data_IF_468675199010
#
_entry.id   IF_468675199010
#
_cell.length_a   1.000
_cell.length_b   1.000
_cell.length_c   1.000
_cell.angle_alpha   90.00
_cell.angle_beta   90.00
_cell.angle_gamma   90.00
#
_symmetry.space_group_name_H-M   'P 1'
#
loop_
_entity.id
_entity.type
_entity.pdbx_description
1 polymer ?
#
# COMPACT_ATOMS: atom_id res chain seq x y z
N UNK A 1 10.87 -2.07 2.35
CA UNK A 1 10.86 -3.67 2.54
C UNK A 1 9.89 -4.46 2.80
N UNK A 2 9.25 -4.50 4.21
CA UNK A 2 8.19 -5.07 4.64
C UNK A 2 6.85 -4.84 3.53
N UNK A 3 6.86 -4.17 3.02
CA UNK A 3 5.34 -3.72 2.29
C UNK A 3 5.78 -4.72 0.44
N UNK A 4 7.30 -4.93 0.37
CA UNK A 4 7.46 -6.07 -0.65
C UNK A 4 7.37 -7.24 -0.43
N UNK A 5 7.74 -7.48 0.39
CA UNK A 5 7.26 -8.90 1.37
C UNK A 5 6.58 -9.62 1.71
N UNK A 6 5.23 -8.57 1.94
CA UNK A 6 3.86 -8.46 2.27
C UNK A 6 2.82 -9.21 0.64
N UNK A 7 3.72 -8.27 -0.21
CA UNK A 7 3.16 -8.73 -2.02
C UNK A 7 3.66 -10.04 -2.28
N UNK A 8 4.58 -10.45 -2.05
CA UNK A 8 5.20 -11.82 -2.30
C UNK A 8 4.44 -12.37 -1.69
N UNK A 9 3.65 -12.71 -1.11
CA UNK A 9 2.26 -13.87 -1.32
C UNK A 9 1.06 -13.71 -2.29
N UNK A 10 1.13 -13.17 -3.26
CA UNK A 10 0.26 -12.42 -4.22
C UNK A 10 1.06 -13.40 -5.54
N UNK A 11 2.04 -13.64 -5.62
CA UNK A 11 2.82 -14.44 -6.51
C UNK A 11 3.04 -15.91 -5.88
N UNK A 12 2.44 -16.38 -5.09
CA UNK A 12 2.02 -17.92 -4.17
C UNK A 12 3.88 -18.17 -3.68
N UNK A 13 4.05 -17.25 -3.34
CA UNK A 13 5.60 -17.53 -2.49
C UNK A 13 5.58 -17.90 -1.51
N UNK A 14 6.17 -18.89 -0.89
CA UNK A 14 6.46 -19.50 0.11
C UNK A 14 6.70 -17.81 1.55
N UNK A 15 7.89 -17.51 0.93
CA UNK A 15 7.65 -16.26 1.81
C UNK A 15 8.37 -15.37 1.34
N UNK A 16 9.06 -14.10 1.83
CA UNK A 16 10.09 -13.43 1.00
C UNK A 16 10.81 -12.20 1.80
N UNK A 17 12.01 -12.25 2.11
CA UNK A 17 13.20 -11.91 3.22
C UNK A 17 13.99 -10.89 2.47
N UNK A 18 14.20 -9.81 3.22
CA UNK A 18 15.79 -8.83 2.76
C UNK A 18 16.84 -9.32 3.98
N UNK A 19 18.23 -9.40 3.39
CA UNK A 19 18.95 -9.38 4.55
C UNK A 19 19.24 -8.64 5.55
N UNK A 20 20.05 -8.43 6.87
CA UNK A 20 19.99 -7.49 8.12
C UNK A 20 20.19 -6.12 7.01
N UNK A 21 19.84 -5.11 7.64
CA UNK A 21 20.74 -3.96 7.17
C UNK A 21 20.20 -2.32 8.29
N UNK A 22 20.62 -1.74 8.22
CA UNK A 22 21.00 -0.51 8.62
C UNK A 22 19.60 0.06 8.89
N UNK A 23 18.73 0.16 8.32
CA UNK A 23 17.56 0.79 8.04
C UNK A 23 16.72 -0.47 9.26
N UNK A 24 17.06 -1.53 9.00
CA UNK A 24 16.20 -2.17 9.59
C UNK A 24 16.79 -2.17 11.30
N UNK A 25 18.10 -1.86 11.69
CA UNK A 25 18.49 -1.48 12.92
C UNK A 25 17.97 -0.23 13.15
N UNK A 26 17.40 0.84 12.47
CA UNK A 26 17.05 1.82 12.80
C UNK A 26 15.44 2.07 13.33
N UNK A 27 14.55 0.79 12.72
CA UNK A 27 13.58 0.90 12.92
C UNK A 27 13.59 0.14 13.66
N UNK A 28 14.18 -0.69 13.93
CA UNK A 28 14.29 -1.49 15.80
C UNK A 28 14.51 -0.47 17.08
N UNK A 29 15.39 0.21 16.53
CA UNK A 29 15.85 1.69 17.89
C UNK A 29 14.39 2.10 17.85
N UNK A 30 14.50 2.66 16.98
CA UNK A 30 12.74 3.62 16.69
C UNK A 30 11.70 3.20 17.46
N UNK A 31 11.28 1.57 17.57
CA UNK A 31 10.21 1.32 18.00
C UNK A 31 10.86 0.36 19.46
N UNK A 32 11.75 0.93 20.25
CA UNK A 32 11.99 0.54 21.70
C UNK A 32 12.85 -0.78 21.62
N UNK A 33 13.70 -0.73 20.65
CA UNK A 33 14.00 -2.82 20.55
C UNK A 33 15.69 -2.29 20.14
N UNK A 34 16.24 -1.51 20.66
CA UNK A 34 17.72 -1.28 20.64
C UNK A 34 18.66 -1.93 20.78
N UNK A 35 17.99 -3.76 21.94
CA UNK A 35 19.19 -4.44 22.09
C UNK A 35 18.97 -5.39 21.43
N UNK A 36 17.86 -5.59 20.58
CA UNK A 36 17.90 -6.72 19.66
C UNK A 36 18.79 -5.82 18.48
N UNK A 37 18.81 -5.06 18.15
CA UNK A 37 19.21 -4.32 16.99
C UNK A 37 20.79 -4.31 17.08
N UNK A 38 21.18 -4.27 18.63
CA UNK A 38 22.95 -4.12 18.92
C UNK A 38 22.93 -5.40 18.74
N UNK A 39 22.64 -6.51 19.16
CA UNK A 39 22.64 -7.84 19.15
C UNK A 39 22.85 -8.35 17.69
N UNK A 40 21.78 -7.94 16.95
CA UNK A 40 21.71 -8.66 15.68
C UNK A 40 23.24 -7.97 14.69
N UNK A 41 23.24 -6.43 14.81
CA UNK A 41 24.28 -6.09 14.21
C UNK A 41 25.92 -6.60 14.54
N UNK A 42 25.99 -7.39 15.63
CA UNK A 42 27.26 -7.99 15.92
C UNK A 42 27.59 -9.57 14.95
N UNK A 43 26.28 -9.80 14.60
CA UNK A 43 26.08 -10.96 13.62
C UNK A 43 25.34 -10.94 12.25
N UNK A 44 25.58 -9.13 11.73
CA UNK A 44 25.42 -9.12 10.51
C UNK A 44 25.97 -9.42 9.35
N UNK A 45 26.93 -10.29 9.18
CA UNK A 45 27.01 -10.53 7.98
C UNK A 45 27.35 -12.34 8.14
N UNK A 46 27.46 -12.98 9.17
CA UNK A 46 27.61 -14.53 9.57
C UNK A 46 26.59 -14.76 9.62
N UNK A 47 25.06 -14.09 10.26
CA UNK A 47 24.07 -14.67 10.45
C UNK A 47 22.36 -13.98 9.65
N UNK A 48 22.98 -13.21 9.11
CA UNK A 48 21.82 -12.45 8.60
C UNK A 48 21.72 -11.81 6.92
N UNK A 49 22.71 -11.76 6.46
CA UNK A 49 23.54 -11.96 4.81
C UNK A 49 23.13 -13.14 3.93
N UNK A 50 22.87 -13.15 2.85
CA UNK A 50 23.75 -14.51 1.91
C UNK A 50 24.72 -14.64 2.09
N UNK A 51 25.23 -15.78 1.94
CA UNK A 51 26.92 -16.02 1.87
C UNK A 51 27.25 -15.83 -0.04
N UNK A 52 28.17 -15.54 -0.25
CA UNK A 52 28.45 -14.88 -1.27
C UNK A 52 28.65 -15.92 -2.41
N UNK A 53 28.52 -17.13 -2.17
CA UNK A 53 28.55 -17.95 -3.19
C UNK A 53 26.94 -18.44 -3.46
N UNK A 54 26.31 -17.96 -2.70
CA UNK A 54 24.63 -18.53 -2.94
C UNK A 54 23.74 -18.65 -4.30
N UNK A 55 23.64 -20.00 -4.48
CA UNK A 55 22.88 -20.25 -5.52
C UNK A 55 21.38 -19.88 -5.31
N UNK A 56 20.79 -18.91 -6.39
CA UNK A 56 19.74 -18.95 -6.74
C UNK A 56 18.32 -19.96 -7.63
N UNK A 57 17.77 -20.60 -7.42
CA UNK A 57 17.22 -21.40 -8.78
C UNK A 57 16.83 -20.46 -9.77
N UNK A 58 16.16 -19.04 -9.36
CA UNK A 58 15.83 -18.21 -10.20
C UNK A 58 16.80 -17.24 -9.76
N UNK A 59 17.56 -15.95 -11.31
CA UNK A 59 17.18 -14.69 -10.68
C UNK A 59 16.56 -13.51 -11.37
N UNK A 60 16.13 -12.92 -10.90
CA UNK A 60 15.42 -11.49 -11.60
C UNK A 60 15.97 -10.85 -10.73
N UNK A 61 16.16 -9.57 -11.81
CA UNK A 61 16.66 -8.11 -11.99
C UNK A 61 16.02 -6.64 -11.77
N UNK A 62 16.23 -6.35 -11.13
CA UNK A 62 14.99 -4.82 -11.01
C UNK A 62 15.89 -3.41 -10.59
N UNK A 63 16.24 -3.16 -11.57
CA UNK A 63 16.75 -1.85 -12.04
C UNK A 63 15.85 -0.48 -11.05
N UNK A 64 16.22 -0.05 -9.86
CA UNK A 64 15.05 0.88 -9.01
C UNK A 64 15.09 2.61 -10.04
N UNK A 65 16.16 2.92 -10.73
CA UNK A 65 16.17 4.08 -10.87
C UNK A 65 15.42 4.03 -12.32
N UNK A 66 15.20 3.06 -12.90
CA UNK A 66 14.36 2.99 -14.53
C UNK A 66 12.97 2.59 -14.12
N UNK A 67 12.77 2.52 -12.67
CA UNK A 67 11.11 2.19 -12.08
C UNK A 67 10.40 3.43 -12.23
N UNK A 68 8.77 3.22 -12.72
CA UNK A 68 8.09 4.17 -12.62
C UNK A 68 7.20 3.99 -11.65
N UNK A 69 6.03 4.86 -11.41
CA UNK A 69 4.73 4.24 -10.63
C UNK A 69 4.17 3.02 -11.20
N UNK A 70 3.46 2.29 -10.45
CA UNK A 70 2.63 1.04 -11.15
C UNK A 70 1.34 1.15 -10.14
N UNK A 71 0.70 0.48 -11.12
CA UNK A 71 -1.00 0.31 -11.00
C UNK A 71 -1.24 -1.29 -11.07
N UNK A 72 -2.02 -1.67 -10.57
CA UNK A 72 -1.84 -3.22 -10.92
C UNK A 72 -3.55 -3.66 -10.65
N UNK A 73 -4.19 -4.42 -11.68
CA UNK A 73 -5.88 -4.64 -11.68
C UNK A 73 -6.14 -5.14 -13.00
N UNK A 74 -7.67 -5.03 -13.03
CA UNK A 74 -8.56 -4.94 -12.10
C UNK A 74 -9.06 -5.90 -11.15
N UNK A 75 -8.64 -7.29 -11.87
CA UNK A 75 -8.90 -8.50 -11.02
C UNK A 75 -8.27 -9.28 -10.68
N UNK A 76 -6.71 -8.89 -10.94
CA UNK A 76 -5.55 -10.15 -10.66
C UNK A 76 -4.25 -9.27 -9.74
N UNK A 77 -3.83 -9.40 -8.80
CA UNK A 77 -2.17 -8.66 -8.74
C UNK A 77 -1.21 -8.24 -9.43
N UNK A 78 -0.94 -9.16 -10.66
CA UNK A 78 0.06 -9.86 -11.24
C UNK A 78 -0.32 -8.97 -12.92
N UNK A 79 -1.78 -7.79 -12.90
CA UNK A 79 -1.89 -7.49 -13.93
C UNK A 79 -1.16 -6.22 -13.83
N UNK A 80 0.54 -5.85 -14.27
CA UNK A 80 0.99 -4.79 -14.01
C UNK A 80 0.78 -3.41 -14.84
N UNK A 81 0.14 -2.77 -14.98
CA UNK A 81 0.29 -0.84 -15.64
C UNK A 81 1.26 0.04 -15.03
N UNK A 82 2.36 0.50 -16.07
CA UNK A 82 2.99 1.22 -15.22
C UNK A 82 1.98 2.30 -15.73
N UNK A 83 2.18 3.90 -14.53
CA UNK A 83 1.35 4.12 -14.26
C UNK A 83 0.90 5.48 -15.90
N UNK A 84 1.58 5.43 -16.55
CA UNK A 84 1.99 6.25 -17.79
C UNK A 84 1.29 5.92 -18.88
N UNK A 85 0.72 4.43 -18.45
CA UNK A 85 -0.08 3.23 -19.47
C UNK A 85 -1.51 3.43 -19.27
N UNK A 86 -1.57 3.64 -17.91
CA UNK A 86 -2.57 3.13 -16.78
C UNK A 86 -4.39 3.15 -18.19
N UNK A 87 -3.85 5.04 -18.27
CA UNK A 87 -5.32 5.61 -18.99
C UNK A 87 -5.93 4.86 -20.27
N UNK A 88 -4.55 4.76 -20.99
CA UNK A 88 -4.92 4.17 -22.72
C UNK A 88 -5.26 2.77 -22.53
N UNK A 89 -4.57 1.75 -21.34
CA UNK A 89 -5.05 0.56 -21.32
C UNK A 89 -6.53 0.66 -20.31
N UNK A 90 -6.85 1.44 -19.72
CA UNK A 90 -8.36 1.29 -19.21
C UNK A 90 -9.25 1.95 -20.35
N UNK A 91 -8.98 2.72 -21.04
CA UNK A 91 -9.76 3.14 -22.40
C UNK A 91 -10.42 2.17 -23.09
N UNK A 92 -8.90 1.46 -23.59
CA UNK A 92 -9.14 0.04 -24.52
C UNK A 92 -9.55 -1.18 -23.88
N UNK A 93 -9.65 -1.44 -23.04
CA UNK A 93 -10.40 -2.39 -22.27
C UNK A 93 -11.70 -2.35 -21.77
N UNK A 94 -12.55 -1.14 -21.81
CA UNK A 94 -13.56 -0.30 -21.50
C UNK A 94 -13.70 -0.50 -19.57
N UNK A 95 -12.76 -0.12 -19.15
CA UNK A 95 -12.55 0.15 -17.66
C UNK A 95 -13.25 1.64 -17.05
N UNK A 96 -13.91 1.21 -16.17
CA UNK A 96 -14.95 2.96 -15.56
C UNK A 96 -13.55 3.79 -15.30
N UNK A 97 -13.07 5.07 -16.32
CA UNK A 97 -12.39 5.59 -15.76
C UNK A 97 -12.49 6.92 -14.48
N UNK A 98 -13.44 6.93 -13.91
CA UNK A 98 -13.99 7.64 -13.05
C UNK A 98 -13.76 6.55 -11.67
N UNK A 99 -13.10 7.42 -11.22
CA UNK A 99 -12.23 6.34 -9.65
C UNK A 99 -13.61 6.81 -9.05
N UNK A 100 -14.31 5.80 -8.33
CA UNK A 100 -15.63 5.94 -7.15
C UNK A 100 -14.79 6.25 -5.44
N UNK A 101 -14.30 5.35 -5.10
CA UNK A 101 -13.31 5.70 -3.98
C UNK A 101 -12.03 5.25 -3.86
N UNK A 102 -11.31 6.12 -3.14
CA UNK A 102 -9.85 6.15 -3.01
C UNK A 102 -9.64 5.60 -1.40
N UNK A 103 -8.94 4.42 -1.44
CA UNK A 103 -8.68 3.64 -0.54
C UNK A 103 -7.03 3.54 0.02
N UNK A 104 -6.35 4.32 1.33
CA UNK A 104 -5.21 4.18 1.86
C UNK A 104 -5.21 3.47 2.91
N UNK A 105 -3.92 2.80 3.20
CA UNK A 105 -3.56 1.79 4.38
C UNK A 105 -3.87 0.24 4.24
N UNK A 106 -4.63 0.02 5.47
CA UNK A 106 -4.93 -1.29 5.92
C UNK A 106 -2.99 -2.06 6.07
N UNK A 107 -2.64 -3.07 5.95
CA UNK A 107 -1.25 -4.00 6.55
C UNK A 107 -0.55 -3.83 5.54
N UNK A 108 -0.98 -3.72 4.40
CA UNK A 108 0.46 -3.32 3.23
C UNK A 108 1.12 -1.75 3.42
N UNK A 109 0.12 -0.84 3.26
CA UNK A 109 0.49 0.24 2.88
C UNK A 109 0.16 1.16 3.68
N UNK A 110 0.69 1.31 5.14
CA UNK A 110 0.26 2.51 6.41
C UNK A 110 1.20 2.76 7.38
N UNK A 111 2.45 2.42 7.18
CA UNK A 111 3.66 2.92 8.30
C UNK A 111 3.50 4.55 8.16
N UNK A 112 4.21 4.69 9.24
CA UNK A 112 4.14 6.29 9.28
C UNK A 112 4.78 6.87 7.92
N UNK A 113 5.93 6.40 7.22
CA UNK A 113 6.24 7.23 6.04
C UNK A 113 5.56 6.82 4.89
N UNK A 114 3.93 6.07 5.14
CA UNK A 114 3.13 6.38 3.81
C UNK A 114 2.21 6.88 4.33
N UNK A 115 1.78 6.87 5.40
CA UNK A 115 0.99 8.40 5.51
C UNK A 115 1.42 9.64 5.60
N UNK A 116 2.43 9.70 5.92
CA UNK A 116 3.31 10.99 5.45
C UNK A 116 3.88 10.96 4.18
N UNK A 117 3.80 10.49 3.00
CA UNK A 117 4.25 10.28 1.81
C UNK A 117 2.76 10.90 1.13
N UNK A 118 1.24 10.51 1.34
CA UNK A 118 0.18 10.41 1.29
C UNK A 118 -0.45 11.99 1.96
N UNK A 119 0.23 12.35 3.06
CA UNK A 119 -0.40 13.90 3.94
C UNK A 119 0.59 14.86 2.72
N UNK A 120 1.68 14.48 2.80
CA UNK A 120 2.47 15.73 1.59
C UNK A 120 1.72 15.89 0.13
N UNK A 121 1.35 14.86 -0.11
CA UNK A 121 0.40 15.31 -1.59
C UNK A 121 -1.17 15.70 -1.59
N UNK A 122 -1.69 15.47 -0.28
CA UNK A 122 -3.00 16.42 0.12
C UNK A 122 -2.48 17.72 0.65
N UNK A 123 -0.86 17.86 1.43
CA UNK A 123 -1.41 19.09 1.49
C UNK A 123 -0.75 20.52 0.03
N UNK A 124 -0.47 19.75 -0.60
CA UNK A 124 -0.05 20.38 -1.86
C UNK A 124 -1.09 20.55 -2.79
N UNK A 125 -1.74 19.09 -2.69
CA UNK A 125 -3.49 19.76 -3.73
C UNK A 125 -4.20 21.09 -2.28
N UNK A 126 -4.04 20.89 -1.26
CA UNK A 126 -5.35 21.86 -0.63
C UNK A 126 -4.95 23.37 -0.52
N UNK A 127 -2.77 23.34 -0.63
CA UNK A 127 -2.53 24.81 -1.01
C UNK A 127 -3.02 25.41 -2.42
N UNK A 128 -3.68 24.61 -3.18
CA UNK A 128 -4.12 24.58 -4.74
C UNK A 128 -5.51 24.80 -4.39
N UNK A 129 -6.08 25.36 -3.15
CA UNK A 129 -7.61 24.89 -2.86
C UNK A 129 -8.34 23.92 -3.36
N UNK A 130 -7.53 22.40 -3.43
CA UNK A 130 -7.75 21.82 -4.09
C UNK A 130 -8.59 20.82 -2.78
N UNK A 131 -9.93 19.89 -3.05
CA UNK A 131 -9.95 18.57 -1.80
C UNK A 131 -10.46 17.44 -3.01
N UNK A 132 -10.45 16.65 -1.84
CA UNK A 132 -10.70 15.13 -2.78
C UNK A 132 -12.27 15.16 -3.55
N UNK A 133 -12.06 15.00 -4.44
CA UNK A 133 -13.03 14.74 -5.61
C UNK A 133 -14.20 13.59 -5.26
N UNK A 134 -13.44 12.69 -4.67
CA UNK A 134 -14.01 11.04 -3.97
C UNK A 134 -14.17 10.93 -2.42
N UNK A 135 -14.80 9.69 -2.03
CA UNK A 135 -14.57 9.58 -0.67
C UNK A 135 -13.19 9.08 -0.79
N UNK A 136 -12.32 9.54 -0.02
CA UNK A 136 -11.04 8.78 1.05
C UNK A 136 -11.35 8.31 2.07
N UNK A 137 -10.66 6.93 2.26
CA UNK A 137 -10.39 6.75 3.02
C UNK A 137 -9.53 5.69 3.63
N UNK A 138 -9.12 6.26 4.90
CA UNK A 138 -7.19 6.43 5.32
C UNK A 138 -7.61 5.15 6.52
N UNK A 139 -7.06 4.21 6.55
CA UNK A 139 -6.63 3.19 7.58
C UNK A 139 -5.53 2.95 8.27
N UNK A 140 -5.10 3.19 9.43
CA UNK A 140 -3.72 2.81 9.82
C UNK A 140 -3.60 1.36 10.56
N UNK A 141 -2.72 1.18 10.13
CA UNK A 141 -2.24 -0.06 10.31
C UNK A 141 -2.24 -1.19 12.27
N UNK A 142 -2.44 0.35 12.72
CA UNK A 142 -2.34 0.15 14.49
C UNK A 142 -2.47 1.20 14.88
N UNK A 143 -3.08 1.10 16.45
CA UNK A 143 -3.28 2.02 17.29
C UNK A 143 -1.71 2.65 17.69
N UNK A 144 -0.65 2.64 17.60
CA UNK A 144 0.37 3.14 17.91
C UNK A 144 0.56 3.94 16.29
N UNK A 145 0.00 3.31 15.27
CA UNK A 145 0.57 4.81 14.20
C UNK A 145 -0.91 5.17 13.88
N UNK A 146 -2.02 5.19 14.24
CA UNK A 146 -3.04 5.87 14.46
C UNK A 146 -2.44 7.12 15.37
N UNK A 147 -2.16 6.70 16.55
CA UNK A 147 -1.87 8.01 17.80
C UNK A 147 -0.35 8.84 17.27
N UNK A 148 0.53 8.00 16.60
CA UNK A 148 1.72 8.78 16.09
C UNK A 148 1.32 9.81 14.79
N UNK A 149 0.17 9.39 13.61
CA UNK A 149 -0.04 10.39 12.92
C UNK A 149 -0.93 11.27 13.55
N UNK A 150 -2.01 11.17 14.36
CA UNK A 150 -2.73 12.03 14.91
C UNK A 150 -1.87 13.18 15.55
N UNK A 151 -0.82 12.73 16.76
CA UNK A 151 0.41 13.54 17.23
C UNK A 151 1.16 14.67 16.45
N UNK A 152 1.04 13.75 15.48
CA UNK A 152 2.36 14.41 14.88
C UNK A 152 1.21 14.93 13.26
N UNK A 153 0.16 15.58 13.21
CA UNK A 153 -0.78 16.50 12.57
C UNK A 153 -1.22 15.70 11.33
N UNK A 154 -0.50 14.96 10.82
CA UNK A 154 -0.90 13.92 9.59
C UNK A 154 -2.71 13.61 9.41
N UNK A 155 -2.89 13.02 10.77
CA UNK A 155 -4.00 12.43 10.60
C UNK A 155 -5.51 13.89 10.31
N UNK A 156 -4.90 15.07 11.00
CA UNK A 156 -5.65 16.65 10.65
C UNK A 156 -5.77 16.49 9.34
N UNK A 157 -4.51 16.49 8.84
CA UNK A 157 -4.30 16.54 7.12
C UNK A 157 -5.07 15.61 5.97
N UNK A 158 -5.25 14.24 6.31
CA UNK A 158 -6.41 13.76 6.05
C UNK A 158 -7.87 14.52 6.39
N UNK A 159 -8.31 14.71 6.99
CA UNK A 159 -9.39 15.20 7.71
C UNK A 159 -9.34 16.46 6.68
N UNK A 160 -8.79 17.42 6.85
CA UNK A 160 -9.18 18.67 5.96
C UNK A 160 -9.03 18.50 4.27
N UNK A 161 -8.10 17.62 3.84
CA UNK A 161 -8.29 17.26 2.28
C UNK A 161 -10.05 16.51 2.18
N UNK A 162 -10.57 15.99 2.95
CA UNK A 162 -11.99 14.92 2.92
C UNK A 162 -11.60 13.90 3.15
N UNK A 163 -10.78 13.39 3.68
CA UNK A 163 -10.47 12.18 4.25
C UNK A 163 -11.36 11.73 5.49
N UNK A 164 -11.97 10.53 5.10
CA UNK A 164 -12.31 9.71 6.57
C UNK A 164 -11.38 8.20 6.83
N UNK A 165 -10.74 9.03 8.58
CA UNK A 165 -9.65 7.85 8.96
C UNK A 165 -10.43 6.87 9.51
N UNK A 166 -10.40 5.72 9.10
CA UNK A 166 -11.31 4.15 9.38
C UNK A 166 -10.13 3.44 10.83
N UNK A 167 -11.02 2.55 11.54
CA UNK A 167 -10.96 2.00 12.63
C UNK A 167 -9.33 1.39 12.08
N UNK A 168 -8.77 0.78 12.97
CA UNK A 168 -7.23 0.65 12.90
C UNK A 168 -7.25 -1.23 12.47
N UNK A 169 -8.48 -1.68 11.49
CA UNK A 169 -8.43 -2.70 11.38
C UNK A 169 -8.47 -3.16 9.77
N UNK A 170 -8.61 -4.39 9.43
CA UNK A 170 -8.81 -4.83 7.97
C UNK A 170 -9.90 -4.07 7.03
N UNK A 171 -11.00 -4.38 7.44
CA UNK A 171 -12.26 -3.63 6.80
C UNK A 171 -12.69 -3.54 5.20
N UNK A 172 -12.39 -2.48 4.34
CA UNK A 172 -12.45 -3.22 3.26
C UNK A 172 -11.39 -4.02 2.42
N UNK A 173 -10.14 -4.01 3.07
CA UNK A 173 -9.36 -4.65 2.40
C UNK A 173 -9.92 -6.31 2.03
N UNK A 174 -10.74 -7.12 3.01
CA UNK A 174 -11.31 -8.28 3.16
C UNK A 174 -12.79 -7.83 2.90
N UNK A 175 -13.55 -6.68 2.49
CA UNK A 175 -15.32 -7.11 2.40
C UNK A 175 -15.56 -6.38 3.24
N UNK A 176 -14.81 -6.25 4.57
CA UNK A 176 -15.71 -5.60 5.94
C UNK A 176 -15.87 -4.06 5.66
N UNK A 177 -16.72 -3.82 4.78
CA UNK A 177 -17.11 -2.45 4.23
C UNK A 177 -18.70 -2.71 3.93
N UNK A 178 -19.55 -1.92 4.12
CA UNK A 178 -21.11 -1.23 4.13
C UNK A 178 -20.47 -0.41 3.14
N UNK A 179 -20.66 -0.60 2.05
CA UNK A 179 -20.16 0.47 0.71
C UNK A 179 -22.05 0.51 0.62
N UNK A 180 -21.69 1.99 0.31
CA UNK A 180 -23.36 2.51 -0.08
C UNK A 180 -23.49 3.59 -1.58
N UNK A 181 -22.05 4.00 -1.70
CA UNK A 181 -22.16 5.06 -2.99
C UNK A 181 -22.39 4.03 -4.67
N UNK A 182 -22.55 3.04 -4.48
CA UNK A 182 -22.73 2.33 -6.04
C UNK A 182 -23.71 1.27 -5.16
N UNK A 183 -24.54 0.80 -6.68
CA UNK A 183 -25.86 -0.63 -6.28
C UNK A 183 -24.79 -1.51 -6.39
N UNK A 184 -25.37 -2.63 -6.36
CA UNK A 184 -24.67 -3.85 -6.38
C UNK A 184 -24.59 -4.31 -8.13
N UNK A 185 -23.63 -4.61 -8.68
CA UNK A 185 -23.90 -5.56 -10.24
C UNK A 185 -23.35 -4.04 -10.96
N UNK A 186 -23.58 -3.00 -10.39
CA UNK A 186 -22.53 -1.70 -11.09
C UNK A 186 -21.73 -1.84 -10.87
N UNK A 187 -21.03 -1.72 -12.41
CA UNK A 187 -19.74 -1.15 -13.46
C UNK A 187 -18.53 0.18 -12.34
N UNK A 188 -17.91 -0.07 -11.76
CA UNK A 188 -17.43 0.93 -10.96
C UNK A 188 -16.16 1.12 -10.76
N UNK A 189 -14.95 1.91 -10.57
CA UNK A 189 -13.66 1.66 -10.07
C UNK A 189 -13.49 2.28 -8.94
N UNK A 190 -12.32 1.96 -8.22
CA UNK A 190 -11.71 1.91 -6.94
C UNK A 190 -10.48 1.77 -6.69
N UNK A 191 -9.29 2.50 -6.16
CA UNK A 191 -8.31 2.45 -6.13
C UNK A 191 -7.45 2.55 -4.66
N UNK A 192 -7.01 1.27 -4.64
CA UNK A 192 -6.59 1.27 -3.10
C UNK A 192 -4.62 0.96 -3.04
N UNK A 193 -4.12 0.84 -1.61
CA UNK A 193 -3.20 0.74 -1.47
C UNK A 193 -2.63 -0.59 -0.85
N UNK A 194 -4.12 -1.43 -1.12
CA UNK A 194 -3.94 -3.03 -0.27
C UNK A 194 -2.70 -4.11 -1.41
N UNK A 195 -3.29 -4.97 -1.13
CA UNK A 195 -2.36 -6.19 -2.48
C UNK A 195 -3.50 -6.95 -3.25
N UNK A 196 -4.43 -7.39 -2.20
CA UNK A 196 -5.35 -8.09 -3.07
C UNK A 196 -6.84 -7.23 -3.73
N UNK A 197 -7.31 -7.51 -5.27
CA UNK A 197 -7.90 -7.51 -6.12
C UNK A 197 -8.87 -7.78 -6.45
N UNK A 198 -8.70 -9.42 -6.17
CA UNK A 198 -9.65 -10.33 -7.00
C UNK A 198 -11.01 -9.59 -6.36
N UNK A 199 -11.73 -11.11 -7.28
CA UNK A 199 -13.12 -9.94 -7.75
C UNK A 199 -14.01 -10.04 -6.61
N UNK A 200 -14.85 -9.16 -6.34
CA UNK A 200 -15.80 -8.82 -5.06
C UNK A 200 -14.83 -8.75 -3.85
N UNK A 201 -13.53 -8.87 -3.58
CA UNK A 201 -12.70 -8.75 -2.61
C UNK A 201 -13.18 -7.55 -1.70
N UNK A 202 -13.17 -6.58 -2.45
CA UNK A 202 -13.87 -5.45 -1.61
C UNK A 202 -14.92 -5.08 -0.87
N UNK A 203 -16.28 -5.21 -1.68
CA UNK A 203 -17.08 -5.07 -1.07
C UNK A 203 -18.39 -5.68 -1.82
N UNK A 204 -17.59 -7.06 -1.74
CA UNK A 204 -18.45 -8.35 -2.50
C UNK A 204 -19.18 -7.55 -4.13
N UNK A 205 -18.73 -6.54 -4.75
CA UNK A 205 -19.70 -6.07 -6.33
C UNK A 205 -18.65 -6.85 -6.90
N UNK A 206 -18.96 -7.82 -7.50
CA UNK A 206 -18.25 -8.44 -8.57
C UNK A 206 -17.63 -7.39 -9.92
N UNK A 207 -18.62 -6.48 -10.32
CA UNK A 207 -18.31 -5.87 -11.05
C UNK A 207 -18.06 -4.71 -10.94
N UNK A 208 -16.98 -4.66 -9.59
CA UNK A 208 -16.13 -3.63 -9.33
C UNK A 208 -14.48 -3.94 -9.59
N UNK A 209 -14.15 -2.86 -10.47
CA UNK A 209 -12.85 -2.88 -11.08
C UNK A 209 -11.68 -2.42 -9.57
N UNK A 210 -10.99 -3.17 -9.12
CA UNK A 210 -10.23 -2.66 -8.00
C UNK A 210 -8.88 -2.83 -8.27
N UNK A 211 -8.35 -1.57 -8.36
CA UNK A 211 -6.47 -1.33 -8.69
C UNK A 211 -6.03 -1.27 -7.06
N UNK A 212 -4.48 -1.97 -7.37
CA UNK A 212 -3.91 -1.54 -6.28
C UNK A 212 -2.96 -1.09 -6.83
N UNK A 213 -1.86 -0.24 -5.70
CA UNK A 213 -1.06 0.78 -6.39
C UNK A 213 -0.12 1.22 -4.58
N UNK A 214 0.76 1.81 -5.06
CA UNK A 214 1.72 2.08 -3.62
C UNK A 214 2.50 3.41 -3.89
#
# INVERSE_FOLDING_TARGET
MATICNMGAEIGATTSVFPFNDRMSKYLKSTGRSSIADEANRYKTQLFAPDGNCEYDELIEINLDKLEPHVNGPFTPDLAHPISKLGANAKQNGYPLDIKVGLIGSCTNSSYEDMGRCANIAKDAMSHGLKSKIPFNVTPGSEQIRATIERDGIGKVFEKFGGTVLANACGPCIGQWDRKDVKKGEKNTIVTSYNRNFTGRNDANPATHSFVTR
#
